data_IF_241227258049
#
_entry.id   IF_241227258049
#
_cell.length_a   1.000
_cell.length_b   1.000
_cell.length_c   1.000
_cell.angle_alpha   90.00
_cell.angle_beta   90.00
_cell.angle_gamma   90.00
#
_symmetry.space_group_name_H-M   'P 1'
#
loop_
_entity.id
_entity.type
_entity.pdbx_description
1 polymer ?
#
# COMPACT_ATOMS: atom_id res chain seq x y z
N UNK A 1 -15.47 21.10 -5.93
CA UNK A 1 -16.14 19.69 -4.84
C UNK A 1 -15.38 18.69 -6.44
N UNK A 2 -15.26 18.98 -7.52
CA UNK A 2 -14.83 17.89 -8.47
C UNK A 2 -12.90 17.39 -8.29
N UNK A 3 -12.46 18.42 -8.09
CA UNK A 3 -11.38 18.74 -7.32
C UNK A 3 -10.32 17.52 -6.46
N UNK A 4 -11.06 17.42 -5.60
CA UNK A 4 -11.14 16.57 -4.37
C UNK A 4 -11.87 14.78 -4.88
N UNK A 5 -12.66 15.02 -5.43
CA UNK A 5 -13.20 13.97 -5.69
C UNK A 5 -12.69 12.54 -6.52
N UNK A 6 -11.59 12.92 -7.38
CA UNK A 6 -11.02 12.69 -8.56
C UNK A 6 -10.17 12.27 -7.58
N UNK A 7 -9.21 12.79 -6.72
CA UNK A 7 -8.20 12.48 -6.33
C UNK A 7 -8.61 11.13 -5.12
N UNK A 8 -9.58 11.03 -4.77
CA UNK A 8 -10.20 10.24 -3.66
C UNK A 8 -10.47 8.48 -4.19
N UNK A 9 -11.43 9.05 -5.58
CA UNK A 9 -12.02 7.69 -6.71
C UNK A 9 -10.37 7.00 -7.08
N UNK A 10 -9.55 7.80 -7.38
CA UNK A 10 -8.45 6.62 -7.82
C UNK A 10 -7.07 6.37 -6.66
N UNK A 11 -7.39 6.85 -5.51
CA UNK A 11 -6.53 6.18 -4.00
C UNK A 11 -8.11 5.07 -3.56
N UNK A 12 -9.15 4.87 -3.61
CA UNK A 12 -9.85 4.33 -3.61
C UNK A 12 -9.60 2.67 -4.37
N UNK A 13 -9.71 3.31 -5.44
CA UNK A 13 -10.11 2.15 -6.70
C UNK A 13 -8.38 1.54 -6.97
N UNK A 14 -7.28 2.47 -6.50
CA UNK A 14 -5.42 1.68 -6.54
C UNK A 14 -5.76 1.53 -5.31
N UNK A 15 -6.29 1.02 -4.13
CA UNK A 15 -6.41 0.76 -2.35
C UNK A 15 -7.02 -0.42 -2.83
N UNK A 16 -7.83 -0.68 -3.26
CA UNK A 16 -8.63 -1.53 -3.07
C UNK A 16 -7.92 -2.94 -4.25
N UNK A 17 -7.37 -2.02 -5.25
CA UNK A 17 -6.45 -3.26 -6.32
C UNK A 17 -5.11 -3.90 -5.04
N UNK A 18 -5.12 -3.01 -4.71
CA UNK A 18 -3.79 -3.40 -3.85
C UNK A 18 -4.09 -4.50 -2.40
N UNK A 19 -5.60 -4.31 -2.39
CA UNK A 19 -5.87 -4.90 -0.85
C UNK A 19 -6.12 -6.64 -1.92
N UNK A 20 -6.34 -6.76 -3.11
CA UNK A 20 -6.70 -7.57 -4.00
C UNK A 20 -5.38 -8.28 -3.68
N UNK A 21 -4.49 -7.56 -4.53
CA UNK A 21 -2.68 -8.09 -4.26
C UNK A 21 -2.26 -9.01 -3.05
N UNK A 22 -2.74 -8.14 -2.46
CA UNK A 22 -2.24 -8.78 -0.92
C UNK A 22 -2.91 -9.73 -0.23
N UNK A 23 -4.20 -9.58 -0.68
CA UNK A 23 -4.84 -11.03 -0.48
C UNK A 23 -4.86 -12.81 -1.39
N UNK A 24 -4.21 -12.52 -2.49
CA UNK A 24 -3.78 -12.97 -3.21
C UNK A 24 -2.65 -14.12 -2.44
N UNK A 25 -1.83 -12.50 -2.36
CA UNK A 25 -0.41 -12.98 -1.71
C UNK A 25 -0.28 -13.28 -0.26
N UNK A 26 -1.26 -13.49 0.71
CA UNK A 26 -1.51 -14.18 1.55
C UNK A 26 -1.43 -15.34 1.51
N UNK A 27 -2.77 -15.59 1.05
CA UNK A 27 -3.26 -16.52 0.44
C UNK A 27 -2.51 -17.54 0.28
N UNK A 28 -1.11 -17.14 -1.02
CA UNK A 28 -0.26 -18.09 -1.47
C UNK A 28 0.64 -18.22 -0.50
N UNK A 29 0.95 -17.56 0.24
CA UNK A 29 1.89 -17.43 1.71
C UNK A 29 1.57 -18.84 2.46
N UNK A 30 -0.03 -18.37 2.60
CA UNK A 30 -0.30 -19.91 3.37
C UNK A 30 -0.60 -21.19 3.53
N UNK A 31 -0.25 -21.45 2.06
CA UNK A 31 -0.35 -22.13 1.37
C UNK A 31 1.35 -23.71 1.89
N UNK A 32 2.18 -23.37 2.75
CA UNK A 32 3.30 -23.01 2.68
C UNK A 32 3.83 -22.76 4.07
N UNK A 33 2.60 -22.53 4.95
CA UNK A 33 2.75 -22.17 6.29
C UNK A 33 3.35 -23.21 7.17
N UNK A 34 2.35 -24.50 6.94
CA UNK A 34 2.44 -26.13 7.54
C UNK A 34 4.25 -26.20 7.48
N UNK A 35 4.87 -26.07 6.41
CA UNK A 35 6.11 -26.49 5.74
C UNK A 35 7.42 -25.71 6.64
N UNK A 36 6.70 -24.18 6.75
CA UNK A 36 7.35 -22.85 7.13
C UNK A 36 7.33 -23.06 8.76
N UNK A 37 6.23 -23.86 9.04
CA UNK A 37 6.22 -23.94 10.74
C UNK A 37 7.06 -25.17 11.22
N UNK A 38 6.77 -25.99 10.42
CA UNK A 38 8.00 -27.34 10.56
C UNK A 38 9.00 -26.40 11.02
N UNK A 39 9.88 -26.16 9.56
CA UNK A 39 11.08 -25.63 9.45
C UNK A 39 11.40 -24.71 10.74
N UNK A 40 10.82 -23.94 11.17
CA UNK A 40 11.00 -23.11 12.45
C UNK A 40 11.03 -23.88 13.61
N UNK A 41 10.20 -24.87 14.08
CA UNK A 41 10.50 -25.91 15.42
C UNK A 41 12.12 -26.15 15.18
N UNK A 42 12.71 -26.45 13.93
CA UNK A 42 14.25 -26.81 13.93
C UNK A 42 15.07 -25.69 13.46
N UNK A 43 14.78 -24.36 13.62
CA UNK A 43 15.39 -23.41 12.98
C UNK A 43 15.26 -22.14 13.66
N UNK A 44 15.82 -21.31 14.02
CA UNK A 44 15.58 -19.96 14.66
C UNK A 44 15.57 -18.83 13.36
N UNK A 45 16.44 -19.59 12.94
CA UNK A 45 16.33 -18.42 11.26
C UNK A 45 14.95 -18.67 10.07
N UNK A 46 14.55 -19.84 10.28
CA UNK A 46 13.13 -20.09 9.66
C UNK A 46 12.11 -19.68 10.24
N UNK A 47 12.20 -19.70 12.15
CA UNK A 47 11.33 -18.93 12.69
C UNK A 47 11.21 -17.53 12.60
N UNK A 48 12.55 -16.63 12.74
CA UNK A 48 12.08 -15.41 12.76
C UNK A 48 11.75 -14.95 11.30
N UNK A 49 12.13 -15.76 9.78
CA UNK A 49 11.87 -15.43 8.99
C UNK A 49 10.04 -15.84 8.91
N UNK A 50 9.77 -16.63 9.44
CA UNK A 50 7.67 -16.99 9.19
C UNK A 50 7.15 -15.85 10.19
N UNK A 51 8.35 -15.37 11.23
CA UNK A 51 7.51 -14.06 11.78
C UNK A 51 7.40 -12.94 11.20
N UNK A 52 8.60 -12.50 10.69
CA UNK A 52 8.64 -11.19 9.58
C UNK A 52 7.50 -11.05 8.51
N UNK A 53 7.45 -12.56 7.85
CA UNK A 53 6.59 -12.71 6.78
C UNK A 53 5.52 -12.54 7.31
N UNK A 54 4.59 -12.86 8.68
CA UNK A 54 3.23 -12.72 8.84
C UNK A 54 3.40 -11.15 9.03
N UNK A 55 4.26 -10.55 10.32
CA UNK A 55 4.07 -8.83 10.22
C UNK A 55 4.55 -8.19 9.44
N UNK A 56 5.18 -8.54 8.24
CA UNK A 56 5.01 -7.38 7.03
C UNK A 56 4.08 -7.25 6.09
N UNK A 57 3.71 -8.63 5.70
CA UNK A 57 2.16 -8.89 4.92
C UNK A 57 1.53 -8.02 5.52
N UNK A 58 0.95 -8.64 7.41
CA UNK A 58 -0.34 -8.10 8.08
C UNK A 58 -0.10 -6.70 8.11
N UNK A 59 0.97 -5.93 8.33
CA UNK A 59 1.58 -4.00 8.53
C UNK A 59 1.11 -3.66 6.76
N UNK A 60 1.03 -4.53 5.92
CA UNK A 60 0.84 -3.90 4.34
C UNK A 60 -0.29 -4.10 4.14
N UNK A 61 -1.21 -4.82 4.51
CA UNK A 61 -2.44 -5.38 4.25
C UNK A 61 -3.32 -4.32 5.65
N UNK A 62 -3.36 -4.38 6.26
CA UNK A 62 -4.05 -3.48 7.31
C UNK A 62 -3.85 -1.89 7.01
N UNK A 63 -2.31 -1.36 6.56
CA UNK A 63 -2.47 0.16 6.09
C UNK A 63 -3.12 0.02 4.86
N UNK A 64 -3.26 -0.50 4.24
CA UNK A 64 -4.49 -0.65 2.53
C UNK A 64 -5.35 -0.37 3.00
N UNK A 65 -5.65 -1.30 4.19
CA UNK A 65 -7.64 -1.31 4.38
C UNK A 65 -7.28 -0.01 4.71
N UNK A 66 -7.41 0.31 5.85
CA UNK A 66 -6.87 1.83 6.31
C UNK A 66 -7.23 2.73 5.31
N UNK A 67 -6.17 2.51 3.89
CA UNK A 67 -6.83 3.70 3.33
C UNK A 67 -8.18 3.41 2.55
N UNK A 68 -8.68 2.34 2.02
CA UNK A 68 -9.72 2.34 1.78
C UNK A 68 -10.76 2.58 2.45
N UNK A 69 -10.70 2.36 3.50
CA UNK A 69 -11.40 2.94 5.06
C UNK A 69 -11.44 4.51 4.39
N UNK A 70 -10.62 5.32 5.00
CA UNK A 70 -10.32 6.44 4.92
C UNK A 70 -10.77 7.21 3.56
N UNK A 71 -10.63 6.73 2.34
CA UNK A 71 -11.36 7.23 1.32
C UNK A 71 -12.66 7.02 0.84
N UNK A 72 -13.02 5.96 1.22
CA UNK A 72 -14.47 5.86 1.08
C UNK A 72 -15.08 6.60 2.08
N UNK A 73 -14.59 6.95 3.68
CA UNK A 73 -15.13 8.43 5.12
C UNK A 73 -15.59 9.52 4.09
N UNK A 74 -14.10 9.78 3.05
CA UNK A 74 -14.01 10.90 3.00
C UNK A 74 -14.96 11.34 1.61
N UNK A 75 -15.11 10.31 0.54
CA UNK A 75 -16.27 10.48 -0.51
C UNK A 75 -17.86 10.54 0.25
N UNK A 76 -18.13 9.68 0.69
CA UNK A 76 -19.21 9.46 1.57
C UNK A 76 -20.13 10.64 1.71
N UNK A 77 -21.57 11.01 1.60
CA UNK A 77 -21.76 12.35 1.98
C UNK A 77 -22.33 12.33 3.08
N UNK A 78 -22.74 11.35 3.77
CA UNK A 78 -23.29 11.01 5.03
C UNK A 78 -22.59 11.42 6.37
N UNK A 79 -21.22 10.79 5.79
CA UNK A 79 -20.54 11.11 6.99
C UNK A 79 -19.87 12.45 7.16
N UNK A 80 -20.17 13.15 8.08
CA UNK A 80 -20.04 14.65 8.25
C UNK A 80 -18.65 15.01 8.41
N UNK A 81 -17.37 14.73 7.86
CA UNK A 81 -15.88 15.08 7.66
C UNK A 81 -16.11 16.45 6.10
N UNK A 82 -16.19 17.44 7.01
CA UNK A 82 -16.37 18.30 6.43
C UNK A 82 -15.03 19.67 6.42
N UNK A 83 -14.35 19.58 7.22
CA UNK A 83 -13.36 19.88 7.71
C UNK A 83 -11.69 20.12 6.95
N UNK A 84 -11.72 21.09 6.43
CA UNK A 84 -10.16 20.97 5.87
C UNK A 84 -8.52 20.88 6.64
N UNK A 85 -9.05 20.66 7.73
CA UNK A 85 -8.17 20.31 8.95
C UNK A 85 -8.17 18.42 8.90
N UNK A 86 -9.23 18.62 8.72
CA UNK A 86 -9.66 17.00 9.45
C UNK A 86 -9.23 16.40 8.17
N UNK A 87 -9.43 16.74 6.70
CA UNK A 87 -8.55 16.19 5.46
C UNK A 87 -7.33 16.29 4.95
N UNK A 88 -6.36 17.47 5.61
CA UNK A 88 -5.17 17.31 6.16
C UNK A 88 -4.64 16.34 6.84
N UNK A 89 -5.49 16.03 7.88
CA UNK A 89 -4.57 15.35 9.17
C UNK A 89 -4.84 13.69 8.76
N UNK A 90 -6.50 12.96 7.68
CA UNK A 90 -6.55 11.90 7.40
C UNK A 90 -5.48 11.55 6.34
N UNK A 91 -5.08 12.47 5.29
CA UNK A 91 -4.04 12.86 4.61
C UNK A 91 -2.52 12.36 4.84
N UNK A 92 -2.04 13.44 5.99
CA UNK A 92 -0.99 13.41 6.56
C UNK A 92 -0.75 11.41 6.96
N UNK A 93 -1.94 10.99 8.27
CA UNK A 93 -2.23 10.37 8.65
C UNK A 93 -1.70 8.31 7.69
N UNK A 94 -2.71 8.91 6.56
CA UNK A 94 -2.49 7.58 5.60
C UNK A 94 -1.22 7.81 4.95
N UNK A 95 -0.91 9.13 4.51
CA UNK A 95 0.97 8.77 4.31
C UNK A 95 2.00 8.66 4.95
N UNK A 96 1.66 8.62 6.04
CA UNK A 96 2.66 8.09 7.15
C UNK A 96 2.36 6.78 7.70
N UNK A 97 1.33 6.40 7.62
CA UNK A 97 0.75 4.73 8.13
C UNK A 97 1.32 3.70 6.72
N UNK A 98 1.53 4.45 5.65
CA UNK A 98 1.64 3.79 3.98
C UNK A 98 2.97 3.73 4.23
N UNK A 99 3.99 4.40 4.28
CA UNK A 99 4.94 4.67 4.45
C UNK A 99 6.03 4.11 5.50
N UNK A 100 5.51 3.72 6.91
CA UNK A 100 6.10 3.12 7.55
C UNK A 100 5.83 1.46 7.35
N UNK A 101 4.83 1.19 6.88
CA UNK A 101 4.56 -0.01 6.10
C UNK A 101 5.20 -0.47 5.14
N UNK A 102 5.34 0.80 3.77
CA UNK A 102 6.53 0.27 2.95
C UNK A 102 8.17 0.07 3.75
N UNK A 103 8.30 1.03 4.84
CA UNK A 103 9.99 0.84 4.86
C UNK A 103 10.01 -0.76 5.47
N UNK A 104 8.87 -0.92 6.64
CA UNK A 104 8.86 -2.20 7.05
C UNK A 104 9.34 -3.40 6.65
N UNK A 105 7.89 -2.91 5.59
CA UNK A 105 8.64 -4.50 3.91
C UNK A 105 9.29 -4.51 3.15
N UNK A 106 9.60 -3.10 2.52
CA UNK A 106 10.89 -3.06 2.09
C UNK A 106 12.33 -3.99 2.72
N UNK A 107 12.85 -3.77 3.73
CA UNK A 107 13.88 -4.06 4.59
C UNK A 107 13.48 -5.83 5.03
N UNK A 108 12.86 -6.04 4.98
CA UNK A 108 12.93 -7.69 4.42
C UNK A 108 12.32 -8.13 2.78
N UNK A 109 11.27 -7.54 2.15
CA UNK A 109 11.15 -8.13 0.37
C UNK A 109 11.98 -7.52 -0.11
N UNK A 110 13.16 -6.92 0.02
CA UNK A 110 14.47 -6.70 -1.34
C UNK A 110 14.85 -7.37 -2.12
N UNK A 111 14.84 -7.91 -3.57
CA UNK A 111 15.44 -8.14 -4.23
C UNK A 111 17.05 -8.77 -3.62
N UNK A 112 17.30 -8.45 -3.13
CA UNK A 112 18.87 -8.56 -2.21
C UNK A 112 18.46 -9.36 -1.09
N UNK A 113 17.88 -9.38 -0.92
CA UNK A 113 17.30 -10.25 0.99
C UNK A 113 16.66 -11.45 0.60
N UNK A 114 15.88 -11.45 -0.42
CA UNK A 114 14.99 -12.40 -0.81
C UNK A 114 15.40 -13.61 -2.21
N UNK A 115 15.93 -14.54 -2.14
CA UNK A 115 16.23 -15.90 -2.93
C UNK A 115 14.94 -16.57 -3.06
N UNK A 116 14.90 -16.60 -4.68
CA UNK A 116 14.36 -17.14 -4.96
C UNK A 116 14.53 -18.70 -5.08
N UNK A 117 13.34 -19.99 -4.61
CA UNK A 117 13.89 -21.04 -4.22
C UNK A 117 13.31 -21.98 -5.52
N UNK A 118 14.41 -22.87 -6.07
CA UNK A 118 14.14 -23.36 -7.44
C UNK A 118 12.79 -24.74 -7.24
N UNK A 119 11.57 -24.74 -8.12
CA UNK A 119 10.85 -25.55 -8.42
C UNK A 119 9.50 -25.20 -6.84
N UNK A 120 9.58 -24.16 -6.36
CA UNK A 120 8.07 -23.76 -5.80
C UNK A 120 7.83 -22.03 -6.23
N UNK A 121 6.99 -22.25 -7.19
CA UNK A 121 6.97 -21.03 -8.89
C UNK A 121 5.91 -20.53 -7.39
N UNK A 122 4.73 -20.89 -6.83
CA UNK A 122 3.81 -20.16 -6.43
C UNK A 122 4.29 -19.29 -4.88
N UNK A 123 5.39 -19.68 -4.56
CA UNK A 123 6.14 -18.88 -3.40
C UNK A 123 6.96 -17.79 -3.84
N UNK A 124 7.30 -18.05 -5.13
CA UNK A 124 8.58 -17.60 -5.54
C UNK A 124 7.66 -16.19 -5.99
N UNK A 125 6.51 -16.03 -6.65
CA UNK A 125 5.41 -15.08 -7.10
C UNK A 125 5.11 -14.19 -5.93
N UNK A 126 4.73 -15.15 -4.96
CA UNK A 126 4.47 -14.61 -3.49
C UNK A 126 5.38 -13.62 -3.29
N UNK A 127 7.08 -13.67 -3.37
CA UNK A 127 7.60 -12.87 -2.87
C UNK A 127 7.74 -11.77 -3.96
N UNK A 128 7.44 -12.18 -5.43
CA UNK A 128 7.35 -10.82 -6.52
C UNK A 128 6.50 -9.84 -6.15
N UNK A 129 5.10 -10.61 -6.27
CA UNK A 129 3.97 -10.06 -5.59
C UNK A 129 4.04 -8.65 -3.53
N UNK A 130 4.69 -9.41 -3.10
CA UNK A 130 4.91 -8.64 -1.90
C UNK A 130 6.50 -7.54 -2.47
N UNK A 131 6.99 -7.24 -3.50
CA UNK A 131 8.09 -6.89 -3.84
C UNK A 131 6.94 -5.16 -4.60
N UNK A 132 6.03 -6.09 -5.50
CA UNK A 132 5.23 -4.81 -6.15
C UNK A 132 4.53 -4.70 -4.77
N UNK A 133 3.98 -4.99 -4.02
CA UNK A 133 3.35 -4.53 -2.98
C UNK A 133 3.88 -3.38 -1.92
N UNK A 134 5.59 -3.57 -1.79
CA UNK A 134 5.94 -2.52 -1.28
C UNK A 134 5.88 -1.20 -2.03
N UNK A 135 6.04 -1.50 -3.19
CA UNK A 135 6.13 -0.43 -4.64
C UNK A 135 4.80 0.25 -4.96
N UNK A 136 3.14 -0.19 -4.48
CA UNK A 136 1.96 0.37 -4.38
C UNK A 136 2.29 1.05 -3.18
N UNK A 137 2.42 0.13 -2.25
CA UNK A 137 2.50 1.50 -1.14
C UNK A 137 3.19 2.79 -0.84
N UNK A 138 4.16 2.85 -1.98
CA UNK A 138 4.89 4.18 -1.94
C UNK A 138 4.13 5.16 -2.92
N UNK A 139 3.41 4.56 -4.15
CA UNK A 139 1.80 5.17 -4.77
C UNK A 139 1.38 6.05 -3.97
N UNK A 140 0.72 5.07 -3.12
CA UNK A 140 -0.77 5.31 -2.61
C UNK A 140 -0.20 6.44 -1.24
N UNK A 141 1.11 6.33 -0.26
CA UNK A 141 1.42 7.10 0.57
C UNK A 141 1.51 8.50 -0.35
N UNK A 142 2.74 8.41 -1.65
CA UNK A 142 2.85 9.79 -2.41
C UNK A 142 1.33 10.11 -2.67
N UNK A 143 0.33 9.33 -3.49
CA UNK A 143 -0.63 9.82 -3.68
C UNK A 143 -1.72 10.45 -2.12
N UNK A 144 -1.79 10.08 -1.90
CA UNK A 144 -2.21 10.64 -0.01
C UNK A 144 -1.61 12.40 0.27
N UNK A 145 -0.30 12.41 -0.12
CA UNK A 145 0.67 13.34 0.21
C UNK A 145 0.01 14.24 -0.63
N UNK A 146 0.16 14.44 -1.74
CA UNK A 146 -0.28 15.06 -2.88
C UNK A 146 -1.59 15.54 -2.54
N UNK A 147 -2.97 14.95 -2.49
CA UNK A 147 -4.01 14.90 -1.95
C UNK A 147 -4.13 16.02 -1.33
N UNK A 148 -3.72 15.76 -0.19
CA UNK A 148 -3.48 16.31 1.01
C UNK A 148 -3.02 17.76 0.78
N UNK A 149 -2.26 18.00 -0.13
CA UNK A 149 -1.47 18.66 -0.41
C UNK A 149 -1.98 19.84 -0.92
N UNK A 150 -3.16 19.22 -2.00
CA UNK A 150 -3.58 19.79 -2.99
C UNK A 150 -4.90 20.53 -2.36
N UNK A 151 -5.27 19.76 -1.32
CA UNK A 151 -6.71 20.22 -0.43
C UNK A 151 -6.14 21.35 0.20
N UNK A 152 -5.01 21.29 1.20
CA UNK A 152 -4.21 22.69 1.57
C UNK A 152 -3.81 24.05 0.70
N UNK A 153 -3.62 23.91 -0.31
CA UNK A 153 -2.95 24.66 -1.27
C UNK A 153 -4.04 25.48 -2.09
N UNK A 154 -4.81 24.57 -2.32
CA UNK A 154 -6.42 25.07 -2.65
C UNK A 154 -6.35 25.64 -4.34
N UNK A 155 -5.34 25.02 -5.41
CA UNK A 155 -5.36 25.14 -6.85
C UNK A 155 -6.72 25.04 -7.28
N UNK A 156 -7.28 26.03 -7.66
CA UNK A 156 -8.78 26.13 -8.35
C UNK A 156 -9.28 25.49 -9.67
N UNK A 157 -9.66 24.28 -9.34
CA UNK A 157 -10.25 24.07 -10.52
C UNK A 157 -9.62 23.04 -11.50
N UNK A 158 -9.41 23.16 -12.39
CA UNK A 158 -8.37 22.17 -13.54
C UNK A 158 -7.02 22.13 -12.69
N UNK A 159 -6.51 23.05 -12.64
CA UNK A 159 -5.24 23.06 -12.01
C UNK A 159 -4.70 22.49 -10.86
N UNK A 160 -5.52 21.66 -10.22
CA UNK A 160 -5.30 20.83 -8.93
C UNK A 160 -5.48 19.68 -9.36
N UNK A 161 -6.30 19.61 -10.16
CA UNK A 161 -6.38 17.97 -11.21
C UNK A 161 -5.21 18.13 -12.15
N UNK A 162 -4.93 18.82 -12.66
CA UNK A 162 -3.61 18.81 -13.77
C UNK A 162 -2.43 18.47 -12.81
N UNK A 163 -2.03 19.20 -11.70
CA UNK A 163 -1.23 19.23 -10.71
C UNK A 163 -1.03 17.78 -9.97
N UNK A 164 -2.44 17.33 -9.50
CA UNK A 164 -2.74 15.92 -9.22
C UNK A 164 -2.38 14.52 -10.26
N UNK A 165 -3.12 15.28 -11.34
CA UNK A 165 -2.89 14.20 -12.16
C UNK A 165 -1.18 13.66 -12.98
N UNK A 166 -0.52 15.29 -13.49
CA UNK A 166 0.76 14.94 -13.43
C UNK A 166 1.39 14.35 -12.11
N UNK A 167 1.21 14.58 -11.26
CA UNK A 167 2.59 13.87 -9.84
C UNK A 167 2.17 12.55 -10.04
N UNK A 168 1.17 12.18 -9.80
CA UNK A 168 0.66 11.11 -9.47
C UNK A 168 0.98 9.93 -10.72
N UNK A 169 0.62 10.38 -11.96
CA UNK A 169 1.34 9.87 -13.11
C UNK A 169 3.12 9.57 -13.19
N UNK A 170 3.49 11.09 -13.21
CA UNK A 170 5.09 11.06 -12.65
C UNK A 170 5.25 9.45 -11.92
N UNK A 171 4.79 9.30 -10.59
CA UNK A 171 4.76 8.95 -9.46
C UNK A 171 4.67 7.31 -10.02
N UNK A 172 3.63 6.86 -10.52
CA UNK A 172 3.43 5.68 -11.39
C UNK A 172 4.45 5.15 -12.30
N UNK A 173 4.62 5.79 -13.56
CA UNK A 173 5.69 5.54 -13.72
C UNK A 173 7.11 5.36 -13.56
N UNK A 174 7.58 6.23 -12.49
CA UNK A 174 8.90 6.48 -11.78
C UNK A 174 8.47 4.74 -10.71
N UNK A 175 7.35 4.45 -10.35
CA UNK A 175 7.53 3.83 -9.34
C UNK A 175 6.74 1.88 -10.03
N UNK A 176 6.14 1.85 -11.15
CA UNK A 176 6.08 0.94 -11.91
C UNK A 176 6.20 1.34 -13.34
N UNK A 177 7.06 0.78 -13.94
CA UNK A 177 6.95 0.10 -15.31
C UNK A 177 6.22 -1.11 -14.96
N UNK A 178 5.38 -1.00 -15.97
CA UNK A 178 4.15 -2.85 -16.09
C UNK A 178 5.17 -3.54 -15.95
#
# INVERSE_FOLDING_TARGET
>A
MLSAILPLVHILVYSAYALNISYETITRLQKYEEQSEKAAEWSNTAAERLRKTRTTQGSGAISIATSVVTALTLLLPFVPIRSRKAHLALSGINTGTLLLSRFYMAQFWNDRNQVQVPFVQKFNEAIKQSERLVRILGVLSASWAIAGWTWWLHPSGVWGLALYGSLVAVITVLGGGF
#
